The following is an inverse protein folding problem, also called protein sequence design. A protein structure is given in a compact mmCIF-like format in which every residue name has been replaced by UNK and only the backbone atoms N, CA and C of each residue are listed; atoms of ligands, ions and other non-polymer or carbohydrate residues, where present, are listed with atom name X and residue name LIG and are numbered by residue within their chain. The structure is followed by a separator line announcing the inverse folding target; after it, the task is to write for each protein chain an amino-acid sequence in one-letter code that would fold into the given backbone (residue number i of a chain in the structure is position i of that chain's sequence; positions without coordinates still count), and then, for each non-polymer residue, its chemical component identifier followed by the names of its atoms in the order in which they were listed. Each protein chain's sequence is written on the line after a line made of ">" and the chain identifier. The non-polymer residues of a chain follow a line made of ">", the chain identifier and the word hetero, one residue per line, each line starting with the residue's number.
data_IF_044850710168
#
_entry.id   IF_044850710168
#
_cell.length_a   1.000
_cell.length_b   1.000
_cell.length_c   1.000
_cell.angle_alpha   90.00
_cell.angle_beta   90.00
_cell.angle_gamma   90.00
#
_symmetry.space_group_name_H-M   'P 1'
#
loop_
_entity.id
_entity.type
_entity.pdbx_description
1 polymer ?
#
# COMPACT_ATOMS: atom_id res chain seq x y z
N UNK A 1 10.41 -6.56 37.80
CA UNK A 1 11.55 -7.29 37.80
C UNK A 1 11.25 -6.73 39.11
N UNK A 2 11.01 -7.99 40.46
CA UNK A 2 11.14 -7.88 41.97
C UNK A 2 11.92 -7.09 42.54
N UNK A 3 11.91 -5.57 42.37
CA UNK A 3 13.46 -4.85 43.04
C UNK A 3 13.66 -5.09 44.84
N UNK A 4 12.66 -6.20 45.17
CA UNK A 4 13.01 -6.45 46.49
C UNK A 4 13.72 -7.76 46.35
N UNK A 5 13.81 -8.53 45.63
CA UNK A 5 14.04 -9.99 45.08
C UNK A 5 15.38 -10.22 44.92
N UNK A 6 15.63 -8.78 43.43
CA UNK A 6 16.48 -8.97 42.51
C UNK A 6 17.40 -7.52 42.44
N UNK A 7 18.40 -7.46 43.42
CA UNK A 7 19.28 -6.39 43.36
C UNK A 7 20.29 -5.67 42.12
N UNK A 8 20.10 -5.82 40.99
CA UNK A 8 20.79 -5.25 40.17
C UNK A 8 20.81 -3.73 40.23
N UNK A 9 21.99 -3.61 40.66
CA UNK A 9 21.94 -2.04 41.10
C UNK A 9 22.26 -0.51 40.18
N UNK A 10 21.18 -0.98 39.12
CA UNK A 10 21.23 0.35 38.55
C UNK A 10 19.69 0.69 38.31
N UNK A 11 18.76 0.19 37.40
CA UNK A 11 17.34 0.19 37.04
C UNK A 11 16.74 0.21 38.77
N UNK A 12 16.36 -0.80 39.70
CA UNK A 12 15.73 -0.57 40.86
C UNK A 12 16.53 0.53 41.68
N UNK A 13 17.41 1.28 41.31
CA UNK A 13 17.59 2.66 42.08
C UNK A 13 16.80 4.25 41.80
N UNK A 14 16.46 4.18 40.78
CA UNK A 14 15.34 5.62 39.94
C UNK A 14 14.14 4.88 40.91
N UNK A 15 13.75 5.87 42.09
CA UNK A 15 12.28 6.28 43.12
C UNK A 15 11.17 5.95 42.13
N UNK A 16 10.82 5.83 40.85
CA UNK A 16 9.66 4.91 40.17
C UNK A 16 9.38 3.49 39.54
N UNK A 17 8.37 3.11 41.19
CA UNK A 17 8.03 1.95 41.05
C UNK A 17 6.92 1.56 39.69
N UNK A 18 6.78 2.61 39.09
CA UNK A 18 5.90 2.15 37.69
C UNK A 18 6.06 2.94 36.24
N UNK A 19 7.41 2.25 36.53
CA UNK A 19 8.11 1.89 34.99
C UNK A 19 8.26 0.64 34.30
N UNK A 20 7.96 0.65 33.05
CA UNK A 20 8.09 -0.70 31.95
C UNK A 20 9.61 0.53 31.34
N UNK A 21 10.66 -0.89 31.20
CA UNK A 21 11.96 -0.98 30.39
C UNK A 21 11.65 -1.99 29.26
N UNK A 22 12.10 -1.37 28.07
CA UNK A 22 12.49 -2.21 27.35
C UNK A 22 13.35 -2.32 26.63
N UNK A 23 13.95 -3.90 26.59
CA UNK A 23 15.30 -3.80 26.21
C UNK A 23 15.22 -4.07 24.94
N UNK A 24 16.21 -3.78 24.02
CA UNK A 24 16.88 -3.94 22.87
C UNK A 24 18.29 -4.56 22.99
N UNK A 25 18.84 -5.19 22.76
CA UNK A 25 19.95 -6.08 22.15
C UNK A 25 20.55 -5.17 23.57
N UNK A 26 21.82 -4.68 23.53
CA UNK A 26 23.01 -4.39 24.14
C UNK A 26 22.63 -2.58 24.26
N UNK A 27 21.73 -1.70 23.78
CA UNK A 27 20.96 -0.92 24.19
C UNK A 27 21.05 -0.31 25.41
N UNK A 28 20.58 1.08 26.14
CA UNK A 28 19.72 1.54 26.84
C UNK A 28 18.16 1.21 26.88
N UNK A 29 17.75 0.74 27.94
CA UNK A 29 16.00 0.59 27.49
C UNK A 29 15.55 1.63 27.31
N UNK A 30 14.36 1.40 26.88
CA UNK A 30 13.80 2.27 26.28
C UNK A 30 12.71 2.29 27.60
N UNK A 31 12.32 3.83 28.06
CA UNK A 31 11.09 3.79 29.56
C UNK A 31 10.16 4.44 29.23
N UNK A 32 9.18 3.58 29.68
CA UNK A 32 7.32 3.77 29.71
C UNK A 32 6.93 4.27 30.94
N UNK A 33 6.28 5.27 30.86
CA UNK A 33 5.19 4.74 32.68
C UNK A 33 4.42 3.53 32.30
N UNK A 34 4.04 2.73 33.02
CA UNK A 34 2.96 1.84 33.16
C UNK A 34 1.88 2.83 33.38
N UNK A 35 1.41 3.67 32.81
CA UNK A 35 0.22 4.17 32.62
C UNK A 35 0.05 4.52 31.61
N UNK A 36 1.55 4.50 30.65
CA UNK A 36 1.11 4.46 29.29
C UNK A 36 0.76 3.00 28.25
N UNK A 37 0.75 1.94 29.09
CA UNK A 37 0.31 0.55 29.08
C UNK A 37 -0.71 0.24 29.78
N UNK A 38 -1.55 0.50 29.57
CA UNK A 38 -2.63 0.63 30.17
C UNK A 38 -3.88 -0.45 29.53
N UNK A 39 -3.44 -0.77 28.60
CA UNK A 39 -4.27 -1.92 27.94
C UNK A 39 -3.83 -2.65 26.66
N UNK A 40 -4.48 -3.65 26.06
CA UNK A 40 -3.40 -4.36 25.27
C UNK A 40 -2.77 -3.47 23.65
N UNK A 41 -3.25 -3.00 23.26
CA UNK A 41 -3.22 -1.70 22.15
C UNK A 41 -2.44 -0.98 22.76
N UNK A 42 -2.49 -0.38 23.75
CA UNK A 42 -1.43 0.35 24.20
C UNK A 42 0.05 -0.47 24.33
N UNK A 43 -0.02 -1.66 24.85
CA UNK A 43 1.32 -2.42 25.54
C UNK A 43 1.82 -2.77 23.84
N UNK A 44 1.11 -3.09 23.08
CA UNK A 44 1.93 -3.24 21.55
C UNK A 44 2.20 -2.16 21.07
N UNK A 45 1.57 -0.93 20.58
CA UNK A 45 1.87 -0.05 20.05
C UNK A 45 3.01 0.45 20.32
N UNK A 46 3.21 0.64 21.50
CA UNK A 46 4.42 1.40 22.55
C UNK A 46 5.55 0.16 22.14
N UNK A 47 5.69 -1.18 22.10
CA UNK A 47 6.57 -1.80 22.06
C UNK A 47 6.90 -1.89 20.39
N UNK A 48 6.40 -1.90 19.50
CA UNK A 48 6.55 -1.99 17.91
C UNK A 48 7.39 -0.39 17.91
N UNK A 49 6.77 1.00 18.61
CA UNK A 49 7.33 2.07 18.82
C UNK A 49 8.73 1.95 19.51
N UNK A 50 9.23 1.68 20.44
CA UNK A 50 10.40 1.12 21.33
C UNK A 50 11.28 0.50 19.93
N UNK A 51 10.44 -0.52 19.41
CA UNK A 51 11.28 -1.72 18.80
C UNK A 51 11.65 -1.03 17.03
N UNK A 52 10.86 -0.20 16.72
CA UNK A 52 10.99 0.69 15.37
C UNK A 52 11.28 2.35 15.67
N UNK A 53 11.93 2.60 16.69
CA UNK A 53 12.54 4.37 16.63
C UNK A 53 12.94 4.77 15.89
N UNK A 54 13.71 4.26 15.04
CA UNK A 54 14.90 4.34 13.93
C UNK A 54 14.60 4.54 12.45
N UNK A 55 13.05 3.54 12.56
CA UNK A 55 12.47 3.13 11.49
C UNK A 55 11.27 4.04 11.13
N UNK A 56 10.37 4.12 12.12
CA UNK A 56 9.43 5.27 12.25
C UNK A 56 9.76 6.79 12.45
N UNK A 57 9.45 7.71 11.97
CA UNK A 57 9.84 9.09 12.37
C UNK A 57 8.90 10.32 12.87
N UNK A 58 9.23 10.65 13.97
CA UNK A 58 8.37 11.48 15.12
C UNK A 58 8.46 12.78 14.34
N UNK A 59 7.27 13.30 13.92
CA UNK A 59 7.14 15.05 12.82
C UNK A 59 6.57 15.94 14.26
N UNK A 60 7.44 16.37 14.76
CA UNK A 60 6.88 17.86 15.73
C UNK A 60 5.85 18.81 15.61
N UNK A 61 6.26 19.27 14.07
CA UNK A 61 6.20 20.54 13.48
C UNK A 61 5.97 20.36 11.45
N UNK A 62 5.72 21.34 11.28
CA UNK A 62 5.36 21.71 9.49
C UNK A 62 6.70 21.60 8.83
N UNK A 63 7.86 21.93 9.47
CA UNK A 63 9.13 22.04 8.98
C UNK A 63 9.48 19.80 9.28
N UNK A 64 9.61 19.93 10.29
CA UNK A 64 10.12 18.18 9.99
C UNK A 64 9.12 17.64 8.68
N UNK A 65 7.94 17.77 9.03
CA UNK A 65 7.14 16.57 7.30
C UNK A 65 7.94 17.28 6.24
N UNK A 66 8.02 18.62 5.79
CA UNK A 66 9.16 19.11 4.77
C UNK A 66 10.47 18.48 4.31
N UNK A 67 11.04 18.37 5.69
CA UNK A 67 12.50 17.40 5.79
C UNK A 67 11.62 16.12 5.36
N UNK A 68 11.17 15.26 5.94
CA UNK A 68 10.89 14.14 5.84
C UNK A 68 10.42 13.73 4.08
N UNK A 69 9.68 15.03 3.80
CA UNK A 69 9.41 15.07 2.02
C UNK A 69 10.44 15.04 0.87
N UNK A 70 11.36 16.19 1.55
CA UNK A 70 12.50 16.06 1.04
C UNK A 70 13.79 15.30 0.92
N UNK A 71 13.99 14.26 1.96
CA UNK A 71 14.84 13.83 2.13
C UNK A 71 14.57 12.02 1.41
N UNK A 72 13.17 12.22 1.49
CA UNK A 72 12.47 10.97 0.76
C UNK A 72 12.01 10.88 -0.82
N UNK A 73 12.46 12.34 -1.33
CA UNK A 73 11.82 12.45 -2.53
C UNK A 73 13.12 11.65 -3.83
N UNK A 74 12.11 11.21 -4.81
CA UNK A 74 12.95 10.28 -5.68
C UNK A 74 13.33 8.60 -4.90
N UNK A 75 13.00 8.72 -3.85
CA UNK A 75 13.85 7.76 -3.43
C UNK A 75 12.52 6.66 -2.42
N UNK A 76 11.90 7.10 -1.84
CA UNK A 76 10.61 6.32 -1.35
C UNK A 76 9.13 7.35 -0.92
N UNK A 77 8.51 6.55 -1.31
CA UNK A 77 6.94 7.30 -0.51
C UNK A 77 6.87 7.28 0.40
N UNK A 78 5.66 8.12 1.40
CA UNK A 78 5.98 8.11 3.11
C UNK A 78 4.95 8.05 3.12
N UNK A 79 4.64 7.39 4.37
CA UNK A 79 3.21 7.23 4.79
C UNK A 79 2.95 7.77 5.88
N UNK A 80 2.64 8.93 6.24
CA UNK A 80 2.59 10.21 7.15
C UNK A 80 0.66 9.90 7.94
N UNK A 81 1.15 9.53 9.21
CA UNK A 81 -0.11 9.48 10.45
C UNK A 81 -0.25 10.86 11.45
N UNK A 82 -1.55 11.50 11.61
CA UNK A 82 -1.48 11.77 12.58
C UNK A 82 -2.63 11.48 13.24
N UNK A 83 -2.18 11.05 14.76
CA UNK A 83 -3.23 10.38 15.91
C UNK A 83 -3.06 11.18 16.79
N UNK A 84 -4.29 10.85 18.12
CA UNK A 84 -4.61 11.80 18.65
C UNK A 84 -4.00 12.17 19.93
N UNK A 85 -3.46 10.09 20.08
CA UNK A 85 -3.11 10.04 21.95
C UNK A 85 -2.39 8.50 21.18
N UNK A 86 -1.11 8.53 21.94
CA UNK A 86 -0.07 7.38 22.00
C UNK A 86 -0.87 6.17 22.42
N UNK A 87 -0.62 5.41 21.95
CA UNK A 87 -1.22 3.78 22.46
C UNK A 87 -2.72 3.71 21.91
N UNK A 88 -3.56 4.17 21.35
CA UNK A 88 -4.35 4.03 20.96
C UNK A 88 -4.76 2.79 19.62
N UNK A 89 -5.61 2.50 19.67
CA UNK A 89 -5.72 1.17 18.96
C UNK A 89 -5.73 2.03 16.75
N UNK A 90 -5.70 3.14 16.64
CA UNK A 90 -4.99 3.26 15.68
C UNK A 90 -3.42 3.47 15.69
N UNK A 91 -2.46 4.09 16.65
CA UNK A 91 -1.65 3.86 16.56
C UNK A 91 -1.18 2.58 16.87
N UNK A 92 -1.95 1.27 17.53
CA UNK A 92 -1.10 -0.26 17.23
C UNK A 92 -1.46 -0.36 15.91
N UNK A 93 -2.63 0.27 15.31
CA UNK A 93 -2.40 -0.70 13.54
C UNK A 93 -1.69 0.17 12.57
N UNK A 94 -1.21 1.86 12.97
CA UNK A 94 -0.26 1.98 12.05
C UNK A 94 1.29 1.87 12.54
N UNK A 95 2.07 1.20 13.39
CA UNK A 95 2.77 0.62 13.94
C UNK A 95 2.89 -1.01 13.54
N UNK A 96 1.85 -1.28 13.04
CA UNK A 96 2.22 -3.04 12.91
C UNK A 96 2.33 -3.18 11.60
N UNK A 97 1.64 -1.86 10.54
CA UNK A 97 2.04 -1.63 9.38
C UNK A 97 3.28 -1.27 8.75
N UNK A 98 3.92 -0.31 9.48
CA UNK A 98 4.84 0.30 9.78
C UNK A 98 5.81 -0.76 10.13
N UNK A 99 5.86 -2.02 10.92
CA UNK A 99 6.70 -3.21 11.38
C UNK A 99 6.52 -3.87 9.87
N UNK A 100 5.78 -4.26 8.75
CA UNK A 100 5.41 -5.16 7.68
C UNK A 100 5.92 -4.51 6.66
N UNK A 101 5.54 -3.20 6.64
CA UNK A 101 6.33 -2.40 5.37
C UNK A 101 7.75 -1.40 4.89
N UNK A 102 8.06 -1.59 6.49
CA UNK A 102 8.93 -0.37 6.31
C UNK A 102 10.15 -0.41 5.66
N UNK A 103 10.17 -1.79 4.98
CA UNK A 103 11.07 -2.02 3.80
C UNK A 103 10.86 -1.18 2.15
N UNK A 104 9.31 -0.83 2.29
CA UNK A 104 8.55 -0.22 1.19
C UNK A 104 8.63 0.86 1.01
N UNK A 105 8.31 1.45 2.47
CA UNK A 105 7.97 3.07 2.38
C UNK A 105 8.59 3.72 3.39
N UNK A 106 8.79 4.72 3.38
CA UNK A 106 9.13 5.76 5.26
C UNK A 106 8.02 5.78 5.77
N UNK A 107 7.74 5.17 7.04
CA UNK A 107 7.00 6.29 7.95
C UNK A 107 7.49 7.08 8.61
N UNK A 108 6.16 8.30 8.75
CA UNK A 108 5.97 9.12 9.94
C UNK A 108 5.05 9.48 10.66
N UNK A 109 4.94 9.90 11.96
CA UNK A 109 3.47 10.40 12.49
C UNK A 109 3.85 11.08 13.75
N UNK A 110 3.16 11.96 13.80
CA UNK A 110 2.67 13.07 14.60
C UNK A 110 1.15 13.16 15.36
N UNK A 111 1.75 13.64 16.54
CA UNK A 111 0.67 13.64 17.43
C UNK A 111 0.02 15.58 17.72
N UNK A 112 0.59 15.71 16.91
CA UNK A 112 0.44 17.48 16.19
C UNK A 112 -0.33 17.68 15.29
N UNK A 113 -1.71 18.22 15.39
CA UNK A 113 -2.37 18.33 14.56
C UNK A 113 -2.18 19.42 13.52
N UNK A 114 -1.93 20.52 13.94
CA UNK A 114 -1.01 21.70 13.38
C UNK A 114 -0.32 21.38 12.47
N UNK A 115 0.22 19.89 12.10
CA UNK A 115 0.77 19.49 11.08
C UNK A 115 0.30 19.31 10.11
N UNK A 116 -0.90 18.42 10.12
CA UNK A 116 -1.88 18.75 9.12
C UNK A 116 -2.02 19.86 8.03
N UNK A 117 -2.12 21.66 8.54
CA UNK A 117 -2.50 22.09 7.56
C UNK A 117 -1.82 22.33 6.60
N UNK A 118 -0.08 22.26 6.15
CA UNK A 118 0.24 21.68 5.07
C UNK A 118 0.11 20.93 3.96
N UNK A 119 -1.16 19.92 4.66
CA UNK A 119 -1.99 19.09 3.77
C UNK A 119 -2.88 19.12 3.11
N UNK A 120 -3.57 20.03 4.15
CA UNK A 120 -5.17 20.15 3.93
C UNK A 120 -5.54 21.27 4.40
N UNK A 121 -6.33 22.36 3.93
CA UNK A 121 -6.94 23.60 4.51
C UNK A 121 -7.57 23.35 5.74
N UNK A 122 -8.68 22.48 5.95
CA UNK A 122 -9.60 22.36 7.08
C UNK A 122 -9.56 20.56 6.82
N UNK A 123 -8.62 20.62 7.88
CA UNK A 123 -8.58 18.90 8.48
C UNK A 123 -9.47 18.38 9.23
N UNK A 124 -10.02 16.82 8.43
CA UNK A 124 -11.36 16.36 9.78
C UNK A 124 -10.65 16.44 11.13
N UNK A 125 -11.10 16.38 11.92
CA UNK A 125 -11.28 15.86 13.71
C UNK A 125 -10.90 14.46 13.25
N UNK A 126 -9.73 13.63 13.80
CA UNK A 126 -9.70 12.07 14.24
C UNK A 126 -7.98 11.95 13.77
N UNK A 127 -7.44 10.38 13.73
CA UNK A 127 -6.69 10.24 13.39
C UNK A 127 -6.81 9.99 11.68
N UNK A 128 -5.53 10.38 11.29
CA UNK A 128 -5.70 10.63 9.81
C UNK A 128 -4.46 10.11 9.25
N UNK A 129 -4.79 9.32 7.93
CA UNK A 129 -3.27 8.72 7.46
C UNK A 129 -3.42 9.76 6.03
N UNK A 130 -1.74 9.42 5.41
CA UNK A 130 -1.77 10.25 4.20
C UNK A 130 -0.64 9.73 3.40
N UNK A 131 -1.11 8.96 2.19
CA UNK A 131 0.25 8.54 1.23
C UNK A 131 0.84 10.04 0.60
N UNK A 132 2.15 10.28 0.64
CA UNK A 132 3.03 10.96 0.11
C UNK A 132 3.86 10.35 -1.33
N UNK A 133 3.22 11.02 -2.12
CA UNK A 133 3.99 10.41 -3.71
C UNK A 133 4.62 11.13 -3.92
N UNK A 134 5.95 10.72 -2.97
CA UNK A 134 7.56 11.26 -2.89
C UNK A 134 8.33 10.69 -4.37
N UNK A 135 8.28 9.57 -4.30
CA UNK A 135 9.07 9.10 -5.25
C UNK A 135 8.86 9.14 -6.77
N UNK A 136 7.94 9.30 -7.12
CA UNK A 136 7.32 10.25 -8.43
C UNK A 136 7.86 11.09 -8.82
N UNK A 137 8.48 12.18 -7.93
CA UNK A 137 8.98 13.87 -7.93
C UNK A 137 10.34 13.88 -8.58
N UNK A 138 11.21 13.06 -8.88
CA UNK A 138 12.77 12.93 -9.05
C UNK A 138 13.21 14.37 -9.94
N UNK A 139 13.78 15.39 -8.93
CA UNK A 139 14.10 16.84 -9.83
C UNK A 139 12.82 17.98 -9.12
N UNK A 140 11.58 17.79 -8.90
CA UNK A 140 10.77 19.19 -8.76
C UNK A 140 10.72 19.57 -7.13
N UNK A 141 10.91 20.80 -7.48
CA UNK A 141 10.96 21.68 -5.92
C UNK A 141 9.48 21.55 -5.47
N UNK A 142 9.14 21.18 -4.25
CA UNK A 142 7.56 21.68 -3.33
C UNK A 142 7.12 20.07 -2.66
N UNK A 143 6.04 20.44 -2.02
CA UNK A 143 5.80 18.90 -1.27
C UNK A 143 5.24 18.12 -2.69
N UNK A 144 5.67 16.53 -1.74
CA UNK A 144 4.74 15.89 -2.51
C UNK A 144 3.35 15.91 -2.61
N UNK A 145 2.80 14.98 -4.05
CA UNK A 145 1.04 14.86 -4.37
C UNK A 145 0.84 13.85 -2.93
N UNK A 146 -0.24 14.27 -2.25
CA UNK A 146 -0.80 13.58 -1.37
C UNK A 146 -2.31 13.15 -1.30
N UNK A 147 -2.26 11.97 -1.01
CA UNK A 147 -3.68 11.43 -0.84
C UNK A 147 -3.91 10.76 0.81
N UNK A 148 -5.56 11.29 1.13
CA UNK A 148 -5.69 10.80 2.08
C UNK A 148 -6.48 9.52 2.33
N UNK A 149 -5.84 8.53 3.10
CA UNK A 149 -6.71 7.54 3.09
C UNK A 149 -7.80 7.36 4.21
N UNK A 150 -8.80 7.45 3.57
CA UNK A 150 -9.96 7.63 3.71
C UNK A 150 -10.67 6.48 4.53
N UNK A 151 -10.79 5.51 4.94
CA UNK A 151 -11.07 4.19 5.63
C UNK A 151 -10.68 4.87 6.95
N UNK A 152 -11.10 3.55 7.76
CA UNK A 152 -10.67 4.19 9.50
C UNK A 152 -9.24 3.56 9.86
N UNK A 153 -8.54 3.63 10.39
CA UNK A 153 -7.09 3.41 10.86
C UNK A 153 -7.69 2.01 11.35
N UNK A 154 -7.51 0.80 11.03
CA UNK A 154 -6.89 0.14 11.58
C UNK A 154 -6.17 -1.02 10.50
N UNK A 155 -5.56 -2.38 11.19
CA UNK A 155 -4.41 -2.76 10.43
C UNK A 155 -4.86 -3.62 9.27
N UNK A 156 -6.27 -4.45 9.16
CA UNK A 156 -6.70 -4.70 8.06
C UNK A 156 -6.98 -3.85 6.74
N UNK A 157 -7.03 -2.36 7.16
CA UNK A 157 -7.83 -1.52 6.12
C UNK A 157 -5.87 -1.00 5.76
N UNK A 158 -5.57 -0.84 6.33
CA UNK A 158 -3.88 -0.73 6.03
C UNK A 158 -3.43 -1.23 5.30
N UNK A 159 -3.32 -2.73 5.87
CA UNK A 159 -2.69 -3.74 5.06
C UNK A 159 -3.57 -3.92 3.47
N UNK A 160 -5.01 -3.44 3.51
CA UNK A 160 -5.16 -3.70 2.42
C UNK A 160 -4.84 -2.09 1.56
N UNK A 161 -4.82 -1.35 1.89
CA UNK A 161 -4.25 -0.12 1.50
C UNK A 161 -3.09 -0.04 0.51
N UNK A 162 -2.48 -1.10 1.82
CA UNK A 162 -0.44 -1.45 1.22
C UNK A 162 -0.44 -1.88 0.04
N UNK A 163 -0.93 -2.94 -0.21
CA UNK A 163 -1.87 -4.07 -1.25
C UNK A 163 -2.43 -3.02 -2.35
N UNK A 164 -2.82 -2.04 -2.25
CA UNK A 164 -3.46 -1.43 -3.58
C UNK A 164 -2.15 -0.65 -3.91
N UNK A 165 -1.65 -0.25 -2.88
CA UNK A 165 -0.26 1.05 -3.09
C UNK A 165 0.90 0.08 -4.27
N UNK A 166 0.77 -0.80 -3.95
CA UNK A 166 2.12 -1.45 -5.18
C UNK A 166 1.58 -2.38 -5.80
N UNK A 167 0.65 -2.56 -5.99
CA UNK A 167 -0.40 -3.02 -7.16
C UNK A 167 -0.32 -2.12 -8.05
N UNK A 168 -1.00 -2.60 -9.66
CA UNK A 168 -1.22 -1.71 -10.49
C UNK A 168 -2.38 -0.66 -10.04
N UNK A 169 -2.13 0.96 -11.01
CA UNK A 169 -3.03 1.82 -10.37
C UNK A 169 -4.28 1.61 -10.99
N UNK A 170 -4.48 0.89 -11.70
CA UNK A 170 -5.59 0.22 -12.78
C UNK A 170 -5.35 -0.99 -13.35
N UNK A 171 -6.14 -1.76 -13.78
CA UNK A 171 -6.80 -3.07 -14.53
C UNK A 171 -6.85 -3.12 -15.76
N UNK A 172 -6.60 -3.94 -16.46
CA UNK A 172 -7.15 -3.82 -18.14
C UNK A 172 -7.60 -5.07 -18.06
N UNK A 173 -9.17 -5.37 -18.61
CA UNK A 173 -10.17 -6.26 -19.01
C UNK A 173 -10.57 -6.29 -20.01
N UNK A 174 -10.63 -7.47 -20.86
CA UNK A 174 -10.94 -7.86 -22.18
C UNK A 174 -12.49 -9.00 -21.89
N UNK A 175 -12.46 -8.93 -21.23
CA UNK A 175 -13.79 -10.18 -20.56
C UNK A 175 -14.72 -9.26 -19.39
N UNK A 176 -16.10 -9.80 -19.69
CA UNK A 176 -17.28 -9.59 -18.76
C UNK A 176 -17.24 -9.62 -17.34
N UNK A 177 -16.80 -8.61 -16.59
CA UNK A 177 -17.03 -8.63 -15.05
C UNK A 177 -17.18 -9.73 -14.21
N UNK A 178 -18.07 -10.52 -14.69
CA UNK A 178 -18.79 -11.68 -13.80
C UNK A 178 -18.13 -13.04 -14.49
N UNK A 179 -16.91 -12.78 -15.66
CA UNK A 179 -16.35 -14.45 -15.94
C UNK A 179 -14.89 -13.97 -15.13
N UNK A 180 -14.49 -13.21 -15.10
CA UNK A 180 -13.53 -13.11 -14.11
C UNK A 180 -13.10 -11.85 -13.14
N UNK A 181 -12.14 -12.33 -12.20
CA UNK A 181 -12.16 -11.87 -10.79
C UNK A 181 -10.73 -10.52 -11.03
N UNK A 182 -11.09 -9.52 -10.19
CA UNK A 182 -9.93 -8.82 -9.95
C UNK A 182 -9.08 -8.79 -8.84
N UNK A 183 -7.83 -8.34 -8.96
CA UNK A 183 -7.12 -8.23 -7.28
C UNK A 183 -8.65 -7.30 -6.71
N UNK A 184 -8.85 -6.40 -7.06
CA UNK A 184 -9.94 -5.37 -6.00
C UNK A 184 -10.81 -6.41 -5.58
N UNK A 185 -11.53 -6.94 -6.17
CA UNK A 185 -12.14 -7.70 -5.69
C UNK A 185 -11.77 -8.71 -4.99
N UNK A 186 -10.80 -9.47 -4.76
CA UNK A 186 -10.18 -10.66 -3.56
C UNK A 186 -9.98 -9.62 -2.78
N UNK A 187 -9.97 -8.48 -2.53
CA UNK A 187 -9.43 -7.36 -1.33
C UNK A 187 -10.62 -6.63 -0.96
N UNK A 188 -12.00 -7.32 -1.05
CA UNK A 188 -13.43 -6.77 -0.67
C UNK A 188 -13.69 -4.55 -1.13
N UNK A 189 -12.55 -4.80 -1.76
CA UNK A 189 -12.80 -3.16 -2.35
C UNK A 189 -13.95 -3.50 -3.64
N UNK A 190 -14.54 -2.13 -3.75
CA UNK A 190 -15.70 -1.87 -4.39
C UNK A 190 -14.54 -1.17 -6.18
N UNK A 191 -15.26 -1.49 -7.21
CA UNK A 191 -14.71 -1.32 -8.48
C UNK A 191 -15.66 -0.30 -9.70
N UNK A 192 -14.55 0.52 -9.77
CA UNK A 192 -14.94 1.20 -11.01
C UNK A 192 -14.70 1.12 -12.20
N UNK A 193 -15.72 0.36 -13.23
CA UNK A 193 -15.43 0.12 -14.65
C UNK A 193 -15.25 1.33 -15.05
N UNK A 194 -14.08 1.99 -15.99
CA UNK A 194 -14.50 2.75 -17.10
C UNK A 194 -14.86 1.90 -18.60
N UNK A 195 -15.55 2.73 -19.17
CA UNK A 195 -16.02 1.83 -20.41
C UNK A 195 -15.53 2.13 -21.53
N UNK A 196 -14.37 1.51 -21.60
CA UNK A 196 -13.69 1.86 -22.83
C UNK A 196 -13.69 1.46 -23.87
N UNK A 197 -13.55 2.58 -25.34
CA UNK A 197 -13.94 1.73 -26.85
C UNK A 197 -12.64 2.13 -27.07
N UNK A 198 -12.31 1.25 -28.83
CA UNK A 198 -11.03 1.25 -29.33
C UNK A 198 -10.64 3.40 -29.55
N UNK A 199 -11.89 3.97 -29.99
CA UNK A 199 -11.63 5.63 -29.77
C UNK A 199 -10.92 5.89 -29.33
N UNK A 200 -12.00 5.48 -27.85
CA UNK A 200 -11.87 6.60 -26.72
C UNK A 200 -10.20 6.05 -25.78
N UNK A 201 -9.85 4.73 -26.21
CA UNK A 201 -8.86 4.15 -25.35
C UNK A 201 -7.41 5.15 -24.77
N UNK A 202 -7.09 6.08 -25.36
CA UNK A 202 -5.99 6.67 -24.84
C UNK A 202 -6.00 7.97 -23.86
N UNK A 203 -7.84 8.10 -24.10
CA UNK A 203 -8.24 9.52 -23.08
C UNK A 203 -8.51 8.47 -21.80
N UNK A 204 -9.31 7.01 -22.36
CA UNK A 204 -9.71 6.51 -20.80
C UNK A 204 -8.83 6.01 -19.80
N UNK A 205 -7.12 5.95 -20.45
CA UNK A 205 -6.15 5.63 -19.72
C UNK A 205 -5.58 6.12 -19.12
N UNK A 206 -5.83 8.03 -19.28
CA UNK A 206 -5.12 8.61 -18.80
C UNK A 206 -6.56 9.04 -17.69
N UNK A 207 -7.90 9.15 -17.88
CA UNK A 207 -8.84 8.83 -16.90
C UNK A 207 -8.91 7.93 -15.82
N UNK A 208 -7.98 6.63 -16.24
CA UNK A 208 -8.02 5.52 -15.09
C UNK A 208 -6.67 5.34 -14.43
N UNK A 209 -5.77 6.22 -14.77
CA UNK A 209 -4.41 6.83 -13.89
C UNK A 209 -5.06 7.75 -12.77
N UNK A 210 -5.83 9.19 -13.20
CA UNK A 210 -6.07 9.72 -12.41
C UNK A 210 -7.21 9.66 -11.71
N UNK A 211 -8.12 8.59 -12.25
CA UNK A 211 -8.96 8.34 -10.80
C UNK A 211 -8.46 7.47 -10.14
N UNK A 212 -7.16 6.03 -10.31
CA UNK A 212 -7.02 5.01 -9.37
C UNK A 212 -5.58 6.26 -8.37
N UNK A 213 -5.33 7.66 -8.81
CA UNK A 213 -4.45 8.01 -7.62
C UNK A 213 -5.63 8.60 -6.66
N UNK A 214 -7.53 8.91 -6.91
CA UNK A 214 -8.15 9.59 -6.34
C UNK A 214 -8.93 9.27 -5.18
N UNK A 215 -8.91 7.79 -6.05
CA UNK A 215 -9.83 6.56 -5.61
C UNK A 215 -8.86 5.57 -4.59
N UNK A 216 -7.22 5.88 -4.59
CA UNK A 216 -6.51 4.75 -3.83
C UNK A 216 -7.60 4.48 -2.54
N UNK A 217 -7.07 3.25 -2.08
CA UNK A 217 -8.02 2.95 -1.12
C UNK A 217 -9.57 2.93 -0.93
N UNK A 218 -10.08 3.45 -1.67
CA UNK A 218 -11.55 3.58 -1.68
C UNK A 218 -12.03 2.85 -2.67
N UNK A 219 -11.74 2.63 -4.41
CA UNK A 219 -12.04 1.68 -5.26
C UNK A 219 -10.63 1.52 -6.12
N UNK A 220 -11.37 0.14 -6.41
CA UNK A 220 -10.04 -0.55 -7.96
C UNK A 220 -10.92 0.23 -9.12
N UNK A 221 -9.84 0.48 -9.93
CA UNK A 221 -10.34 1.06 -11.32
C UNK A 221 -10.36 -0.08 -12.44
N UNK A 222 -10.79 -0.10 -13.16
CA UNK A 222 -10.95 -1.20 -13.72
C UNK A 222 -10.95 -0.59 -15.45
N UNK A 223 -10.15 -0.72 -16.19
CA UNK A 223 -10.47 -0.15 -17.87
C UNK A 223 -10.68 -1.66 -18.62
N UNK A 224 -12.71 -1.26 -18.60
CA UNK A 224 -13.09 -2.47 -19.45
C UNK A 224 -12.94 -2.29 -21.17
N UNK A 225 -12.32 -3.48 -21.72
CA UNK A 225 -12.42 -3.04 -23.47
C UNK A 225 -13.94 -3.69 -23.45
N UNK A 226 -14.80 -2.92 -24.17
CA UNK A 226 -16.34 -3.08 -24.41
C UNK A 226 -16.48 -3.22 -25.68
N UNK A 227 -15.71 -3.32 -26.48
CA UNK A 227 -15.81 -3.89 -28.09
C UNK A 227 -15.67 -5.38 -28.15
N UNK A 228 -14.14 -5.24 -27.03
CA UNK A 228 -13.87 -7.09 -27.09
C UNK A 228 -14.46 -8.10 -25.83
N UNK A 229 -14.47 -7.34 -24.77
CA UNK A 229 -15.61 -7.74 -23.86
C UNK A 229 -16.90 -8.74 -24.18
N UNK A 230 -17.65 -8.21 -25.29
CA UNK A 230 -18.78 -8.81 -25.82
C UNK A 230 -20.09 -8.44 -24.93
N UNK A 231 -19.62 -7.66 -24.58
CA UNK A 231 -20.88 -7.16 -23.42
C UNK A 231 -22.13 -6.27 -23.65
N UNK A 232 -23.07 -6.15 -23.31
CA UNK A 232 -24.49 -5.18 -23.42
C UNK A 232 -24.25 -4.34 -22.41
N UNK A 233 -23.75 -2.95 -23.05
CA UNK A 233 -23.47 -2.10 -22.62
C UNK A 233 -24.34 -0.88 -22.86
N UNK A 234 -25.33 0.07 -21.98
CA UNK A 234 -26.27 1.13 -22.22
C UNK A 234 -25.56 1.62 -22.94
N UNK A 235 -25.95 2.32 -23.92
CA UNK A 235 -25.53 3.40 -24.93
C UNK A 235 -24.68 5.26 -24.33
N UNK A 236 -25.76 5.34 -23.43
CA UNK A 236 -25.62 6.28 -22.27
C UNK A 236 -24.47 5.92 -21.74
N UNK A 237 -23.80 4.92 -21.19
CA UNK A 237 -23.27 4.20 -20.35
C UNK A 237 -21.89 4.53 -20.27
N UNK A 238 -20.89 5.56 -19.38
CA UNK A 238 -18.93 5.28 -19.59
C UNK A 238 -18.56 4.80 -18.11
N UNK A 239 -19.69 4.74 -17.17
CA UNK A 239 -18.62 4.24 -16.32
C UNK A 239 -19.57 3.19 -15.63
N UNK A 240 -19.07 1.83 -15.18
CA UNK A 240 -20.04 1.10 -14.57
C UNK A 240 -19.05 0.87 -12.60
N UNK A 241 -20.29 0.50 -11.68
CA UNK A 241 -19.93 0.71 -10.80
C UNK A 241 -20.46 -0.82 -9.95
N UNK A 242 -19.21 -1.43 -9.18
CA UNK A 242 -19.70 -3.22 -8.57
C UNK A 242 -19.14 -3.03 -6.96
N UNK A 243 -20.24 -2.69 -5.87
CA UNK A 243 -19.47 -2.67 -4.67
C UNK A 243 -18.55 -3.81 -4.39
N UNK A 244 -17.81 -4.12 -3.01
CA UNK A 244 -16.87 -4.61 -2.69
C UNK A 244 -17.13 -6.50 -2.28
N UNK A 245 -18.64 -6.54 -2.40
CA UNK A 245 -19.33 -7.77 -1.91
C UNK A 245 -19.07 -8.41 -3.23
N UNK A 246 -18.90 -10.01 -2.85
CA UNK A 246 -18.98 -10.87 -3.75
C UNK A 246 -20.43 -11.22 -5.29
N UNK A 247 -21.20 -11.15 -4.60
CA UNK A 247 -22.75 -10.79 -4.80
C UNK A 247 -22.69 -9.53 -5.14
N UNK A 248 -22.63 -8.19 -5.60
CA UNK A 248 -23.12 -6.96 -5.64
C UNK A 248 -23.05 -6.76 -7.45
N UNK A 249 -24.30 -6.00 -7.99
CA UNK A 249 -24.68 -5.76 -9.06
C UNK A 249 -24.27 -5.27 -9.85
N UNK A 250 -23.47 -5.17 -10.90
CA UNK A 250 -22.73 -3.70 -11.82
C UNK A 250 -23.93 -2.92 -12.05
N UNK A 251 -23.63 -2.11 -12.10
CA UNK A 251 -24.65 -0.27 -12.05
C UNK A 251 -24.10 0.42 -12.77
N UNK A 252 -24.22 0.64 -14.28
CA UNK A 252 -24.34 0.97 -15.20
C UNK A 252 -24.47 2.56 -14.71
N UNK A 253 -23.35 3.57 -15.20
CA UNK A 253 -23.75 4.96 -14.60
C UNK A 253 -23.37 6.02 -15.70
N UNK A 254 -23.68 7.22 -16.07
CA UNK A 254 -23.40 8.28 -16.95
C UNK A 254 -22.94 9.80 -16.40
N UNK A 255 -22.03 9.37 -15.66
CA UNK A 255 -20.65 10.62 -15.19
C UNK A 255 -20.03 11.71 -16.22
N UNK A 256 -20.26 12.47 -15.35
CA UNK A 256 -19.46 13.63 -16.45
C UNK A 256 -18.80 14.21 -16.68
N UNK A 257 -17.78 14.17 -15.55
CA UNK A 257 -16.89 14.39 -15.37
C UNK A 257 -15.62 13.15 -13.86
N UNK A 258 -14.46 13.22 -13.85
CA UNK A 258 -13.84 12.19 -13.09
C UNK A 258 -14.05 12.80 -11.71
N UNK A 259 -14.46 14.05 -11.40
CA UNK A 259 -15.02 14.52 -10.25
C UNK A 259 -16.40 13.42 -9.52
N UNK A 260 -17.41 13.39 -10.95
CA UNK A 260 -18.62 12.94 -10.74
C UNK A 260 -18.49 11.71 -10.34
N UNK A 261 -17.38 10.60 -10.55
CA UNK A 261 -16.88 9.47 -10.09
C UNK A 261 -16.68 9.00 -8.68
N UNK A 262 -15.66 10.50 -8.63
CA UNK A 262 -14.96 10.73 -7.57
C UNK A 262 -15.79 10.72 -6.16
N UNK A 263 -17.32 11.71 -6.51
CA UNK A 263 -17.90 12.18 -5.44
C UNK A 263 -19.02 10.69 -5.35
N UNK A 264 -19.56 10.19 -6.47
CA UNK A 264 -20.34 8.71 -6.37
C UNK A 264 -19.58 7.84 -4.96
N UNK A 265 -18.50 7.29 -5.78
CA UNK A 265 -17.61 6.60 -4.56
C UNK A 265 -17.74 6.77 -3.30
N UNK A 266 -17.10 7.95 -2.84
CA UNK A 266 -16.87 8.86 -1.60
C UNK A 266 -18.41 8.68 -1.18
N UNK A 267 -19.76 8.78 -1.85
CA UNK A 267 -21.39 8.80 -0.98
C UNK A 267 -21.69 7.48 -1.17
N UNK A 268 -20.50 6.39 -1.85
CA UNK A 268 -21.18 4.97 -1.61
C UNK A 268 -20.68 4.26 -0.17
N UNK A 269 -19.10 4.93 0.03
CA UNK A 269 -18.58 4.50 1.05
C UNK A 269 -19.18 4.71 2.30
N UNK A 270 -19.56 6.22 2.26
CA UNK A 270 -19.86 6.74 3.53
C UNK A 270 -21.39 6.15 3.63
N UNK A 271 -22.09 5.71 2.87
CA UNK A 271 -22.93 5.11 3.10
C UNK A 271 -22.90 3.72 3.43
N UNK A 272 -22.14 3.07 3.18
CA UNK A 272 -21.59 1.82 3.96
C UNK A 272 -21.02 1.55 5.17
N UNK A 273 -20.19 2.82 5.78
CA UNK A 273 -19.98 3.10 7.07
C UNK A 273 -20.70 3.47 8.28
N UNK A 274 -22.10 4.16 7.43
CA UNK A 274 -23.01 3.81 8.78
C UNK A 274 -23.89 2.86 8.54
N UNK A 275 -23.82 2.21 7.93
CA UNK A 275 -24.29 0.50 8.23
C UNK A 275 -23.90 -1.03 8.72
N UNK A 276 -22.28 -0.38 8.58
CA UNK A 276 -21.82 -1.48 8.94
C UNK A 276 -20.90 -1.47 10.68
N UNK A 277 -21.38 -0.05 11.47
CA UNK A 277 -20.78 0.09 12.57
C UNK A 277 -21.08 -1.05 14.01
N UNK A 278 -20.58 -3.10 13.19
CA UNK A 278 -20.87 -3.82 13.79
C UNK A 278 -20.42 -4.94 12.98
N UNK A 279 -18.94 -4.70 13.07
CA UNK A 279 -17.98 -6.38 13.13
C UNK A 279 -17.02 -5.93 12.82
N UNK A 280 -16.01 -6.33 13.60
CA UNK A 280 -14.67 -7.16 14.16
C UNK A 280 -14.55 -8.32 13.29
N UNK A 281 -13.26 -7.94 12.49
CA UNK A 281 -12.99 -9.45 11.73
C UNK A 281 -11.72 -9.76 12.67
N UNK A 282 -11.49 -10.80 12.84
CA UNK A 282 -10.44 -11.43 13.77
C UNK A 282 -9.16 -11.02 12.18
N UNK A 283 -8.24 -10.93 12.91
CA UNK A 283 -7.09 -10.59 12.36
C UNK A 283 -6.13 -11.66 12.23
N UNK A 284 -6.42 -12.74 12.83
CA UNK A 284 -5.74 -14.24 12.39
C UNK A 284 -6.10 -14.51 11.16
N UNK A 285 -6.81 -14.42 10.38
CA UNK A 285 -7.09 -14.96 8.93
C UNK A 285 -6.27 -14.05 7.90
N UNK A 286 -5.74 -12.90 8.15
CA UNK A 286 -4.88 -12.05 7.33
C UNK A 286 -3.45 -12.17 7.25
N UNK A 287 -2.80 -12.38 8.54
CA UNK A 287 -1.50 -12.92 9.29
C UNK A 287 -1.18 -13.97 7.52
N UNK A 288 -2.19 -15.33 7.73
CA UNK A 288 -1.84 -16.32 7.44
C UNK A 288 -1.70 -16.03 5.65
N UNK A 289 -2.49 -15.12 5.11
CA UNK A 289 -1.80 -14.85 3.78
C UNK A 289 -1.12 -14.00 3.26
N UNK A 290 0.23 -13.24 4.27
CA UNK A 290 0.75 -12.45 4.38
C UNK A 290 2.39 -13.48 4.06
N UNK A 291 2.42 -14.30 5.41
CA UNK A 291 2.89 -15.54 5.12
C UNK A 291 3.45 -16.15 3.92
N UNK A 292 1.97 -16.72 3.07
CA UNK A 292 2.15 -17.44 1.99
C UNK A 292 2.09 -16.80 0.37
N UNK A 293 2.85 -15.57 0.64
CA UNK A 293 3.02 -14.66 -0.42
C UNK A 293 4.56 -14.36 -0.32
N UNK A 294 5.29 -14.16 0.47
CA UNK A 294 6.43 -14.31 0.66
C UNK A 294 6.85 -15.41 0.27
N UNK A 295 6.91 -16.99 0.81
CA UNK A 295 7.54 -17.89 -0.03
C UNK A 295 7.31 -17.99 -0.88
N UNK A 296 6.51 -17.55 -1.83
CA UNK A 296 6.71 -17.76 -3.74
C UNK A 296 7.49 -16.84 -4.23
N UNK A 297 8.32 -15.90 -3.84
CA UNK A 297 9.49 -14.84 -4.36
C UNK A 297 10.52 -15.71 -4.21
N UNK A 298 10.66 -16.70 -3.48
CA UNK A 298 12.32 -17.47 -3.27
C UNK A 298 12.95 -18.40 -3.41
N UNK A 299 11.72 -19.13 -4.71
CA UNK A 299 12.45 -20.30 -5.10
C UNK A 299 13.03 -20.19 -6.50
N UNK A 300 13.37 -19.22 -7.10
CA UNK A 300 13.71 -18.90 -8.34
C UNK A 300 15.08 -18.14 -8.73
N UNK A 301 15.93 -19.06 -7.63
CA UNK A 301 17.31 -18.31 -7.50
C UNK A 301 18.32 -19.69 -7.32
N UNK A 302 18.16 -20.38 -8.66
CA UNK A 302 19.47 -21.41 -8.34
C UNK A 302 20.66 -20.71 -9.64
N UNK A 303 21.59 -20.42 -8.46
CA UNK A 303 22.81 -20.35 -9.08
C UNK A 303 23.44 -21.13 -9.79
N UNK A 304 23.79 -21.24 -11.13
CA UNK A 304 24.12 -22.19 -11.89
C UNK A 304 25.70 -21.78 -11.86
N UNK A 305 26.86 -22.56 -11.39
CA UNK A 305 27.91 -21.95 -11.27
C UNK A 305 28.47 -22.91 -12.58
N UNK A 306 29.01 -22.04 -13.46
CA UNK A 306 29.61 -21.80 -14.63
C UNK A 306 31.00 -22.99 -13.97
N UNK A 307 31.17 -24.16 -14.24
CA UNK A 307 33.07 -24.43 -14.01
C UNK A 307 33.75 -24.26 -15.10
N UNK A 308 34.51 -23.37 -15.07
CA UNK A 308 35.57 -23.27 -16.70
C UNK A 308 36.63 -24.48 -16.52
N UNK A 309 36.53 -24.99 -17.72
CA UNK A 309 37.70 -26.39 -18.29
C UNK A 309 37.96 -25.10 -19.77
N UNK A 310 39.34 -25.22 -19.24
CA UNK A 310 40.43 -25.01 -20.71
C UNK A 310 41.21 -26.46 -20.67
N UNK A 311 40.78 -27.00 -22.34
CA UNK A 311 41.78 -27.11 -22.84
C UNK A 311 41.96 -28.93 -23.66
N UNK A 312 42.13 -28.57 -25.09
CA UNK A 312 42.68 -29.30 -26.08
C UNK A 312 42.68 -30.60 -25.93
N UNK A 313 41.68 -31.38 -26.66
CA UNK A 313 42.42 -32.30 -27.53
C UNK A 313 40.76 -33.00 -28.99
N UNK A 314 41.44 -32.94 -29.96
CA UNK A 314 41.35 -33.82 -30.95
C UNK A 314 40.28 -33.35 -31.82
N UNK A 315 40.61 -32.63 -32.71
CA UNK A 315 41.05 -32.62 -34.21
C UNK A 315 40.91 -34.21 -34.72
N UNK A 316 39.61 -34.89 -34.96
CA UNK A 316 38.96 -36.26 -35.77
C UNK A 316 37.92 -36.65 -35.47
N UNK A 317 36.84 -35.44 -35.38
CA UNK A 317 35.26 -35.94 -36.03
C UNK A 317 34.77 -35.01 -37.08
N UNK A 318 35.69 -34.61 -37.77
CA UNK A 318 35.37 -33.71 -39.54
C UNK A 318 35.13 -35.64 -40.05
N UNK A 319 33.49 -35.48 -40.36
CA UNK A 319 33.08 -36.21 -41.35
C UNK A 319 31.77 -36.39 -41.07
N UNK A 320 30.46 -36.21 -40.82
CA UNK A 320 29.17 -36.52 -42.12
C UNK A 320 28.17 -36.07 -41.98
N UNK A 321 27.84 -35.58 -43.78
CA UNK A 321 26.46 -35.33 -44.06
C UNK A 321 25.41 -34.22 -43.48
N UNK A 322 25.31 -32.50 -44.24
CA UNK A 322 24.83 -32.50 -45.43
C UNK A 322 23.32 -31.90 -45.44
N UNK A 323 22.94 -30.80 -45.40
CA UNK A 323 21.75 -30.00 -46.66
C UNK A 323 20.77 -30.30 -46.16
N UNK A 324 20.50 -29.00 -45.82
CA UNK A 324 19.60 -28.20 -46.27
C UNK A 324 19.48 -26.53 -45.54
N UNK A 325 20.08 -25.49 -46.29
CA UNK A 325 19.17 -24.75 -47.71
C UNK A 325 18.44 -24.06 -46.91
N UNK A 326 19.01 -22.66 -47.03
CA UNK A 326 18.96 -21.52 -47.48
C UNK A 326 17.74 -21.12 -47.85
N UNK A 327 16.64 -19.54 -47.17
CA UNK A 327 16.46 -18.45 -48.15
C UNK A 327 15.90 -17.33 -46.75
N UNK A 328 16.49 -16.30 -47.65
CA UNK A 328 17.20 -14.90 -46.97
C UNK A 328 15.66 -13.91 -47.27
N UNK A 329 15.44 -12.87 -46.75
CA UNK A 329 14.97 -11.20 -47.33
C UNK A 329 13.82 -11.46 -46.23
N UNK A 330 13.40 -10.29 -46.14
CA UNK A 330 13.59 -8.71 -46.16
C UNK A 330 13.03 -7.97 -45.32
N UNK A 331 14.29 -6.44 -45.22
CA UNK A 331 14.24 -4.99 -44.28
C UNK A 331 12.48 -4.47 -44.59
N UNK A 332 12.11 -3.55 -43.86
CA UNK A 332 11.44 -2.19 -44.15
C UNK A 332 10.94 -1.48 -42.91
N UNK A 333 12.04 -0.57 -42.08
CA UNK A 333 11.59 0.15 -42.25
C UNK A 333 10.38 1.48 -41.87
N UNK A 334 9.79 1.98 -41.03
CA UNK A 334 9.03 2.66 -40.16
C UNK A 334 9.30 4.00 -41.08
N UNK A 335 7.95 4.63 -41.29
CA UNK A 335 7.85 6.16 -41.10
C UNK A 335 7.00 6.45 -40.09
#
# INVERSE_FOLDING_TARGET
>A
MDCQLYSTQQLCKEENDNVAYFFRMNRMPYRLSMDALFEVDSIVANTLHALLVDEVKLIQDTQDLQLIQETSRGLWDVVFAYLKTPGSPEHRAFMEGAFIYGDKFTFALSYNGDVLKVLMEDPQPGPQVWYLHCQEKAGEKGMCGATLFHQSVSLINLLRFFKLVLGPPFVEMHVPPNQSETPFHALDLPEVFLLSHRETYKYDVEMASKLARALLGSAGIVLLHCDEAGMMVPSNANVAYRGGKKDDVLHFLTLTSPEAVINYVRLEEAQMMKKNDRSHMPVQQYFEQYQNEEDREDEDEEEVYEEEDDDDEEEERRKMRTHCGLHKMTRLQWL
#
